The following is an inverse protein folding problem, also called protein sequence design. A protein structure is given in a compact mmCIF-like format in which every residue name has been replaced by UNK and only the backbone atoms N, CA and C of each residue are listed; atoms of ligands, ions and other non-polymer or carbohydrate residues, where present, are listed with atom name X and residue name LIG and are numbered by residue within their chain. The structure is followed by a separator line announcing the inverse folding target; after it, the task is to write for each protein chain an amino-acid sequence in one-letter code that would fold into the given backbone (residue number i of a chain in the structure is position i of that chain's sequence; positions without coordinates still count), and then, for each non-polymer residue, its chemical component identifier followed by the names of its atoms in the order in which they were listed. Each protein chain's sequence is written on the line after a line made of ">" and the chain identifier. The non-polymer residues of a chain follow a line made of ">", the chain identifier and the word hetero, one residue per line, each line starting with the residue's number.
data_IF_133352126894
#
_entry.id   IF_133352126894
#
_cell.length_a   1.000
_cell.length_b   1.000
_cell.length_c   1.000
_cell.angle_alpha   90.00
_cell.angle_beta   90.00
_cell.angle_gamma   90.00
#
_symmetry.space_group_name_H-M   'P 1'
#
loop_
_entity.id
_entity.type
_entity.pdbx_description
1 polymer ?
#
# COMPACT_ATOMS: atom_id res chain seq x y z
N UNK A 1 -29.72 -64.13 25.22
CA UNK A 1 -28.49 -63.92 24.91
C UNK A 1 -28.01 -64.53 23.21
N UNK A 2 -29.12 -65.15 23.14
CA UNK A 2 -29.42 -66.42 21.51
C UNK A 2 -29.38 -65.28 20.68
N UNK A 3 -30.38 -64.27 20.97
CA UNK A 3 -31.30 -63.44 19.67
C UNK A 3 -30.25 -62.20 19.24
N UNK A 4 -29.32 -62.14 20.11
CA UNK A 4 -28.44 -61.30 19.88
C UNK A 4 -27.17 -61.41 18.85
N UNK A 5 -26.92 -63.03 18.90
CA UNK A 5 -25.89 -63.81 18.16
C UNK A 5 -26.13 -64.24 16.57
N UNK A 6 -27.82 -63.98 16.48
CA UNK A 6 -28.24 -64.42 15.38
C UNK A 6 -28.75 -63.22 14.69
N UNK A 7 -29.05 -62.04 15.35
CA UNK A 7 -29.36 -60.63 14.49
C UNK A 7 -27.63 -60.40 14.00
N UNK A 8 -26.10 -60.66 15.23
CA UNK A 8 -24.99 -60.28 14.07
C UNK A 8 -24.56 -61.01 13.35
N UNK A 9 -25.26 -62.38 13.07
CA UNK A 9 -24.62 -63.53 12.15
C UNK A 9 -25.27 -62.90 10.90
N UNK A 10 -26.82 -62.45 11.33
CA UNK A 10 -27.45 -62.58 9.77
C UNK A 10 -26.78 -61.21 8.98
N UNK A 11 -26.30 -59.99 10.04
CA UNK A 11 -25.81 -59.26 9.89
C UNK A 11 -24.21 -59.25 8.89
N UNK A 12 -23.75 -60.01 9.89
CA UNK A 12 -22.62 -60.23 8.40
C UNK A 12 -23.01 -61.21 7.51
N UNK A 13 -23.78 -61.94 7.56
CA UNK A 13 -23.95 -62.80 6.11
C UNK A 13 -24.79 -61.63 5.11
N UNK A 14 -25.68 -60.95 5.75
CA UNK A 14 -26.34 -59.74 4.56
C UNK A 14 -24.78 -59.16 3.90
N UNK A 15 -23.92 -58.40 4.76
CA UNK A 15 -22.77 -57.53 4.53
C UNK A 15 -21.99 -58.63 4.01
N UNK A 16 -21.78 -59.89 3.81
CA UNK A 16 -20.94 -60.98 2.93
C UNK A 16 -21.62 -61.10 1.52
N UNK A 17 -23.01 -61.14 1.73
CA UNK A 17 -23.47 -61.66 0.29
C UNK A 17 -24.05 -60.65 -0.42
N UNK A 18 -23.74 -59.52 0.18
CA UNK A 18 -24.48 -58.44 -0.75
C UNK A 18 -22.99 -57.26 -0.77
N UNK A 19 -21.89 -57.15 -0.67
CA UNK A 19 -20.49 -57.10 -0.82
C UNK A 19 -21.01 -55.27 0.18
N UNK A 20 -21.74 -55.15 0.85
CA UNK A 20 -21.85 -54.05 1.36
C UNK A 20 -20.86 -53.47 2.26
N UNK A 21 -19.78 -54.18 2.63
CA UNK A 21 -18.84 -54.00 3.40
C UNK A 21 -17.75 -53.75 2.52
N UNK A 22 -17.45 -54.13 1.25
CA UNK A 22 -16.10 -53.75 0.01
C UNK A 22 -16.47 -52.07 0.00
N UNK A 23 -15.06 -51.68 0.18
CA UNK A 23 -15.40 -49.97 -0.29
C UNK A 23 -15.84 -50.14 -1.79
N UNK A 24 -16.87 -49.02 -2.33
CA UNK A 24 -17.01 -48.99 -3.91
C UNK A 24 -16.11 -48.45 -4.56
N UNK A 25 -15.54 -49.15 -5.94
CA UNK A 25 -14.25 -48.93 -6.60
C UNK A 25 -14.61 -47.44 -6.45
N UNK A 26 -13.66 -46.78 -6.09
CA UNK A 26 -13.61 -45.23 -6.53
C UNK A 26 -12.73 -44.81 -7.32
N UNK A 27 -12.66 -45.17 -8.11
CA UNK A 27 -12.14 -44.95 -9.50
C UNK A 27 -12.71 -43.67 -9.79
N UNK A 28 -11.93 -42.35 -10.20
CA UNK A 28 -12.29 -41.50 -9.82
C UNK A 28 -11.09 -40.66 -11.25
N UNK A 29 -11.12 -39.62 -11.91
CA UNK A 29 -10.73 -38.43 -12.32
C UNK A 29 -11.03 -37.47 -11.77
N UNK A 30 -10.41 -36.12 -10.71
CA UNK A 30 -10.63 -35.42 -9.99
C UNK A 30 -11.95 -35.62 -9.43
N UNK A 31 -13.10 -34.69 -10.00
CA UNK A 31 -14.58 -35.36 -9.24
C UNK A 31 -15.41 -36.08 -10.25
N UNK A 32 -14.76 -36.32 -11.71
CA UNK A 32 -15.26 -37.48 -12.20
C UNK A 32 -15.06 -38.46 -12.20
N UNK A 33 -16.22 -39.23 -11.21
CA UNK A 33 -16.57 -41.04 -11.23
C UNK A 33 -16.73 -41.78 -11.82
N UNK A 34 -15.82 -43.07 -12.20
CA UNK A 34 -15.86 -43.66 -13.33
C UNK A 34 -15.92 -44.95 -12.70
N UNK A 35 -16.34 -45.31 -11.63
CA UNK A 35 -16.50 -46.72 -10.74
C UNK A 35 -17.30 -47.85 -11.35
N UNK A 36 -18.46 -47.11 -12.23
CA UNK A 36 -19.32 -48.43 -12.96
C UNK A 36 -19.07 -47.99 -14.25
N UNK A 37 -17.96 -47.10 -14.71
CA UNK A 37 -18.31 -47.39 -16.54
C UNK A 37 -17.31 -47.87 -16.89
N UNK A 38 -17.18 -48.44 -17.97
CA UNK A 38 -16.30 -49.61 -19.07
C UNK A 38 -14.95 -48.61 -19.11
N UNK A 39 -13.81 -49.52 -18.79
CA UNK A 39 -12.65 -48.73 -19.24
C UNK A 39 -12.55 -47.86 -20.31
N UNK A 40 -13.23 -48.45 -21.41
CA UNK A 40 -13.00 -48.12 -23.23
C UNK A 40 -14.24 -46.79 -23.26
N UNK A 41 -15.14 -46.71 -21.91
CA UNK A 41 -15.76 -45.42 -22.44
C UNK A 41 -15.22 -44.27 -21.31
N UNK A 42 -14.46 -44.52 -20.75
CA UNK A 42 -13.74 -43.26 -19.86
C UNK A 42 -13.57 -42.19 -20.73
N UNK A 43 -13.19 -42.38 -21.71
CA UNK A 43 -13.30 -40.74 -22.90
C UNK A 43 -14.25 -39.91 -22.85
N UNK A 44 -15.27 -40.78 -23.16
CA UNK A 44 -17.06 -40.11 -23.58
C UNK A 44 -17.08 -39.94 -22.54
N UNK A 45 -17.20 -40.21 -21.28
CA UNK A 45 -17.60 -39.97 -19.65
C UNK A 45 -16.85 -38.37 -19.33
N UNK A 46 -15.13 -38.49 -19.63
CA UNK A 46 -14.81 -37.33 -19.30
C UNK A 46 -14.39 -36.05 -19.97
N UNK A 47 -14.62 -36.19 -20.94
CA UNK A 47 -14.42 -35.49 -22.28
C UNK A 47 -15.72 -34.19 -21.77
N UNK A 48 -16.98 -34.43 -21.90
CA UNK A 48 -17.77 -33.52 -21.93
C UNK A 48 -17.82 -32.49 -20.53
N UNK A 49 -17.77 -33.46 -19.33
CA UNK A 49 -17.60 -33.28 -18.07
C UNK A 49 -16.42 -32.27 -17.56
N UNK A 50 -15.24 -32.33 -18.26
CA UNK A 50 -13.58 -31.81 -18.12
C UNK A 50 -14.10 -30.40 -18.89
N UNK A 51 -14.76 -30.49 -20.09
CA UNK A 51 -15.43 -29.55 -21.01
C UNK A 51 -15.94 -28.18 -20.10
N UNK A 52 -16.88 -28.70 -19.35
CA UNK A 52 -18.03 -28.27 -18.36
C UNK A 52 -17.10 -27.58 -17.25
N UNK A 53 -15.50 -28.14 -16.71
CA UNK A 53 -15.29 -27.67 -15.65
C UNK A 53 -14.92 -26.59 -16.16
N UNK A 54 -13.95 -26.52 -17.32
CA UNK A 54 -13.23 -25.39 -17.97
C UNK A 54 -13.80 -24.31 -18.19
N UNK A 55 -14.95 -24.69 -18.39
CA UNK A 55 -16.15 -23.27 -18.70
C UNK A 55 -16.53 -22.82 -17.01
N UNK A 56 -16.38 -23.06 -16.01
CA UNK A 56 -17.06 -22.91 -14.48
C UNK A 56 -15.86 -22.70 -14.00
N UNK A 57 -15.00 -23.08 -13.58
CA UNK A 57 -13.97 -23.02 -12.78
C UNK A 57 -13.18 -21.88 -12.78
N UNK A 58 -12.83 -21.42 -11.25
CA UNK A 58 -12.72 -19.65 -10.95
C UNK A 58 -10.99 -19.77 -10.58
N UNK A 59 -10.13 -19.71 -11.79
CA UNK A 59 -8.70 -19.52 -11.53
C UNK A 59 -8.56 -18.14 -11.72
N UNK A 60 -8.37 -17.40 -11.05
CA UNK A 60 -7.33 -15.89 -11.20
C UNK A 60 -5.65 -16.16 -10.34
N UNK A 61 -5.25 -14.87 -11.11
CA UNK A 61 -4.05 -14.13 -10.50
C UNK A 61 -4.34 -12.80 -9.85
N UNK A 62 -3.84 -12.82 -8.30
CA UNK A 62 -3.88 -11.74 -7.64
C UNK A 62 -2.63 -11.09 -7.46
N UNK A 63 -2.91 -10.01 -7.42
CA UNK A 63 -1.54 -8.52 -6.94
C UNK A 63 -2.33 -7.41 -6.33
N UNK A 64 -1.81 -7.35 -4.65
CA UNK A 64 -2.74 -6.19 -4.16
C UNK A 64 -3.74 -5.78 -4.51
N UNK A 65 -4.65 -5.42 -4.91
CA UNK A 65 -6.35 -4.78 -5.09
C UNK A 65 -6.88 -5.55 -6.37
N UNK A 66 -5.91 -6.06 -7.31
CA UNK A 66 -6.39 -6.66 -8.21
C UNK A 66 -5.99 -7.67 -8.82
N UNK A 67 -7.26 -8.67 -9.73
CA UNK A 67 -7.89 -9.57 -10.06
C UNK A 67 -7.68 -10.03 -11.45
N UNK A 68 -6.65 -10.45 -12.02
CA UNK A 68 -7.32 -11.35 -13.37
C UNK A 68 -7.54 -12.87 -13.64
N UNK A 69 -8.08 -12.65 -14.04
CA UNK A 69 -8.98 -13.94 -14.54
C UNK A 69 -8.18 -15.11 -15.25
N UNK A 70 -7.50 -16.17 -14.86
CA UNK A 70 -7.07 -17.15 -15.84
C UNK A 70 -8.02 -18.01 -16.84
N UNK A 71 -7.74 -17.71 -17.81
CA UNK A 71 -9.02 -18.43 -19.15
C UNK A 71 -8.74 -19.65 -18.96
N UNK A 72 -8.90 -20.76 -18.50
CA UNK A 72 -8.53 -22.49 -18.71
C UNK A 72 -8.67 -22.84 -20.19
N UNK A 73 -9.46 -22.55 -21.10
CA UNK A 73 -9.61 -23.19 -22.29
C UNK A 73 -8.24 -22.60 -22.96
N UNK A 74 -7.08 -21.94 -22.24
CA UNK A 74 -5.82 -21.84 -22.94
C UNK A 74 -5.40 -23.39 -23.24
N UNK A 75 -5.53 -24.66 -22.37
CA UNK A 75 -5.30 -25.75 -22.17
C UNK A 75 -6.22 -26.93 -22.67
N UNK A 76 -6.08 -27.44 -23.27
CA UNK A 76 -6.55 -28.86 -24.06
C UNK A 76 -6.43 -29.75 -23.03
N UNK A 77 -7.72 -30.59 -22.74
CA UNK A 77 -7.57 -31.97 -21.93
C UNK A 77 -7.19 -32.98 -22.86
N UNK A 78 -6.17 -33.84 -22.27
CA UNK A 78 -5.51 -34.81 -23.17
C UNK A 78 -6.34 -36.07 -22.84
N UNK A 79 -7.12 -36.10 -23.59
CA UNK A 79 -8.43 -37.20 -23.18
C UNK A 79 -7.10 -38.91 -22.86
N UNK A 80 -6.55 -38.65 -24.33
CA UNK A 80 -5.83 -40.15 -24.42
C UNK A 80 -4.71 -40.72 -23.39
N UNK A 81 -4.10 -39.74 -23.11
CA UNK A 81 -3.17 -39.60 -22.13
C UNK A 81 -3.60 -39.55 -20.54
N UNK A 82 -4.68 -39.24 -20.32
CA UNK A 82 -5.82 -39.17 -19.29
C UNK A 82 -6.21 -40.64 -18.90
N UNK A 83 -6.76 -41.54 -20.05
CA UNK A 83 -7.42 -42.83 -19.75
C UNK A 83 -6.30 -43.46 -19.55
N UNK A 84 -5.18 -43.71 -20.15
CA UNK A 84 -4.21 -44.84 -19.85
C UNK A 84 -3.19 -44.73 -19.08
N UNK A 85 -3.70 -43.19 -18.05
CA UNK A 85 -3.14 -43.62 -16.69
C UNK A 85 -4.13 -43.79 -15.76
N UNK A 86 -4.91 -43.85 -15.78
CA UNK A 86 -6.21 -44.52 -14.80
C UNK A 86 -6.34 -45.93 -14.31
N UNK A 87 -5.95 -45.18 -13.16
CA UNK A 87 -5.90 -46.62 -12.20
C UNK A 87 -7.12 -46.93 -11.63
N UNK A 88 -7.43 -47.75 -11.73
CA UNK A 88 -8.66 -48.52 -10.53
C UNK A 88 -8.52 -48.28 -8.59
N UNK A 89 -9.87 -48.18 -8.32
CA UNK A 89 -9.80 -47.75 -6.76
C UNK A 89 -9.13 -46.63 -6.23
N UNK A 90 -8.76 -45.73 -7.11
CA UNK A 90 -8.14 -44.05 -6.72
C UNK A 90 -8.54 -43.08 -7.73
N UNK A 91 -8.07 -41.72 -6.65
CA UNK A 91 -8.80 -40.69 -7.55
C UNK A 91 -7.03 -40.42 -8.55
N UNK A 92 -7.39 -40.31 -9.76
CA UNK A 92 -6.83 -40.29 -10.85
C UNK A 92 -6.62 -38.65 -11.05
N UNK A 93 -5.55 -37.89 -11.72
CA UNK A 93 -4.89 -37.05 -12.18
C UNK A 93 -5.52 -36.74 -14.02
N UNK A 94 -6.70 -35.56 -14.21
CA UNK A 94 -6.18 -35.28 -15.56
C UNK A 94 -4.98 -34.55 -15.83
N UNK A 95 -5.14 -35.26 -17.31
CA UNK A 95 -3.58 -34.39 -18.06
C UNK A 95 -3.83 -33.05 -18.98
N UNK A 96 -3.18 -32.26 -19.17
CA UNK A 96 -3.83 -31.06 -19.73
C UNK A 96 -2.58 -30.73 -20.75
N UNK A 97 -2.90 -30.18 -22.12
CA UNK A 97 -1.30 -30.09 -22.79
C UNK A 97 -1.72 -27.92 -23.30
N UNK A 98 -0.26 -27.27 -23.04
CA UNK A 98 -0.95 -26.11 -23.96
C UNK A 98 0.02 -26.04 -25.03
N UNK A 99 -0.43 -25.46 -25.97
CA UNK A 99 0.87 -24.78 -27.55
C UNK A 99 1.60 -23.51 -26.52
N UNK A 100 2.49 -23.57 -27.37
CA UNK A 100 3.47 -21.95 -27.68
C UNK A 100 2.80 -20.95 -27.80
N UNK A 101 1.91 -21.09 -28.59
CA UNK A 101 1.23 -19.95 -29.24
C UNK A 101 0.07 -19.66 -28.21
N UNK A 102 -0.66 -20.57 -27.13
CA UNK A 102 -1.28 -20.18 -26.20
C UNK A 102 -0.73 -19.73 -25.15
N UNK A 103 0.68 -20.20 -24.77
CA UNK A 103 1.33 -20.10 -23.32
C UNK A 103 1.19 -18.11 -23.76
N UNK A 104 1.94 -18.28 -25.15
CA UNK A 104 2.05 -16.65 -25.02
C UNK A 104 0.86 -15.39 -25.03
N UNK A 105 0.03 -15.94 -25.60
CA UNK A 105 -1.72 -15.35 -25.12
C UNK A 105 -1.25 -15.09 -23.99
N UNK A 106 -2.07 -16.05 -22.80
CA UNK A 106 -1.91 -16.40 -21.94
C UNK A 106 -0.75 -15.03 -21.11
N UNK A 107 0.24 -15.44 -21.17
CA UNK A 107 0.94 -14.54 -20.95
C UNK A 107 0.76 -12.80 -21.02
N UNK A 108 0.94 -12.74 -22.08
CA UNK A 108 -0.09 -11.43 -22.37
C UNK A 108 -0.75 -11.30 -21.79
N UNK A 109 -2.04 -11.22 -21.85
CA UNK A 109 -2.99 -11.72 -21.06
C UNK A 109 -2.79 -10.79 -19.32
N UNK A 110 -2.20 -12.00 -18.59
CA UNK A 110 -1.48 -11.55 -17.58
C UNK A 110 -0.82 -10.52 -17.15
N UNK A 111 0.29 -10.10 -18.15
CA UNK A 111 1.32 -8.77 -18.12
C UNK A 111 0.48 -7.82 -18.54
N UNK A 112 -0.76 -7.67 -18.92
CA UNK A 112 -1.25 -6.39 -19.90
C UNK A 112 -0.82 -5.13 -18.82
N UNK A 113 -1.29 -5.29 -17.67
CA UNK A 113 -1.65 -4.11 -16.61
C UNK A 113 -0.55 -4.33 -15.97
N UNK A 114 0.42 -4.86 -15.97
CA UNK A 114 1.57 -5.02 -14.99
C UNK A 114 3.30 -3.88 -15.39
N UNK A 115 3.17 -3.37 -14.76
CA UNK A 115 4.64 -2.48 -14.55
C UNK A 115 5.65 -3.52 -15.16
N UNK A 116 6.94 -2.64 -15.73
CA UNK A 116 7.42 -2.90 -16.15
C UNK A 116 8.57 -4.10 -15.31
N UNK A 117 8.81 -3.77 -13.87
CA UNK A 117 9.65 -3.94 -12.72
C UNK A 117 8.75 -5.20 -12.88
N UNK A 118 7.75 -5.49 -12.70
CA UNK A 118 6.80 -6.50 -12.29
C UNK A 118 7.09 -7.63 -13.38
N UNK A 119 7.09 -7.20 -14.85
CA UNK A 119 7.22 -7.87 -15.84
C UNK A 119 8.69 -8.79 -15.56
N UNK A 120 9.67 -7.74 -15.70
CA UNK A 120 10.65 -8.32 -15.77
C UNK A 120 11.06 -9.33 -14.62
N UNK A 121 10.46 -8.98 -13.42
CA UNK A 121 10.77 -10.10 -12.17
C UNK A 121 9.56 -11.63 -12.75
N UNK A 122 8.69 -11.39 -13.35
CA UNK A 122 7.78 -12.59 -13.48
C UNK A 122 8.25 -13.85 -13.83
N UNK A 123 8.53 -15.14 -12.91
CA UNK A 123 8.79 -16.31 -12.99
C UNK A 123 7.21 -17.18 -13.74
N UNK A 124 6.80 -16.63 -14.89
CA UNK A 124 5.66 -17.55 -15.45
C UNK A 124 5.99 -18.88 -15.63
N UNK A 125 6.92 -19.59 -15.60
CA UNK A 125 6.71 -20.87 -16.17
C UNK A 125 6.48 -21.42 -14.77
N UNK A 126 7.08 -21.01 -13.36
CA UNK A 126 6.47 -21.66 -12.05
C UNK A 126 5.13 -21.45 -12.32
N UNK A 127 4.40 -20.22 -12.31
CA UNK A 127 2.77 -20.47 -12.61
C UNK A 127 2.60 -21.56 -13.52
N UNK A 128 2.69 -21.44 -14.66
CA UNK A 128 2.09 -22.58 -15.28
C UNK A 128 2.36 -23.97 -14.64
N UNK A 129 3.50 -24.40 -13.86
CA UNK A 129 3.88 -25.45 -13.35
C UNK A 129 2.30 -25.71 -12.04
N UNK A 130 2.18 -24.56 -11.52
CA UNK A 130 1.38 -24.77 -10.57
C UNK A 130 0.03 -24.96 -10.99
N UNK A 131 -0.26 -24.34 -12.12
CA UNK A 131 -1.38 -23.94 -13.06
C UNK A 131 -1.91 -25.62 -13.81
N UNK A 132 -0.97 -26.28 -13.86
CA UNK A 132 -0.91 -27.56 -14.45
C UNK A 132 -1.26 -28.83 -13.23
N UNK A 133 -0.66 -28.46 -12.36
CA UNK A 133 -0.84 -29.45 -10.85
C UNK A 133 -2.09 -29.30 -10.68
N UNK A 134 -2.51 -27.53 -10.44
CA UNK A 134 -3.90 -27.84 -9.41
C UNK A 134 -5.10 -28.04 -10.77
N UNK A 135 -4.72 -27.64 -12.18
CA UNK A 135 -5.91 -28.38 -13.18
C UNK A 135 -6.01 -29.96 -13.41
N UNK A 136 -4.77 -30.79 -12.73
CA UNK A 136 -4.82 -32.11 -13.65
C UNK A 136 -5.70 -32.57 -12.06
N UNK A 137 -5.64 -31.89 -10.80
CA UNK A 137 -6.92 -32.31 -10.10
C UNK A 137 -7.75 -31.83 -9.84
N UNK A 138 -8.07 -30.77 -11.42
CA UNK A 138 -10.17 -30.62 -11.24
C UNK A 138 -10.05 -29.92 -10.37
N UNK A 139 -9.39 -28.79 -9.52
CA UNK A 139 -9.55 -28.51 -8.29
C UNK A 139 -10.70 -27.20 -9.32
N UNK A 140 -11.83 -26.35 -8.49
CA UNK A 140 -12.72 -25.80 -8.99
C UNK A 140 -12.88 -24.26 -8.46
N UNK A 141 -11.76 -24.01 -7.53
CA UNK A 141 -11.31 -22.53 -7.58
C UNK A 141 -10.42 -22.55 -6.97
N UNK A 142 -9.21 -21.72 -7.79
CA UNK A 142 -8.05 -21.20 -7.03
C UNK A 142 -7.39 -19.65 -7.48
N UNK A 143 -6.83 -19.14 -6.60
CA UNK A 143 -6.44 -17.81 -6.82
C UNK A 143 -5.12 -17.86 -6.66
N UNK A 144 -4.13 -17.41 -7.00
CA UNK A 144 -2.69 -17.27 -6.79
C UNK A 144 -2.14 -16.05 -7.07
N UNK A 145 -1.17 -15.58 -6.10
CA UNK A 145 -0.54 -14.34 -5.30
C UNK A 145 0.61 -14.16 -6.67
N UNK A 146 0.61 -13.09 -7.00
CA UNK A 146 1.64 -12.59 -8.03
C UNK A 146 2.87 -12.76 -7.22
N UNK A 147 3.19 -12.25 -6.19
CA UNK A 147 4.19 -12.32 -5.29
C UNK A 147 5.09 -13.61 -4.87
N UNK A 148 4.42 -14.49 -5.38
CA UNK A 148 4.83 -16.20 -4.64
C UNK A 148 5.52 -16.10 -6.31
N UNK A 149 5.52 -15.35 -7.23
CA UNK A 149 5.91 -15.82 -8.38
C UNK A 149 6.94 -14.56 -9.24
N UNK A 150 7.33 -14.27 -8.35
CA UNK A 150 8.34 -12.17 -8.88
C UNK A 150 9.38 -12.69 -7.69
N UNK A 151 10.64 -11.95 -8.25
CA UNK A 151 11.46 -12.00 -7.64
C UNK A 151 11.47 -11.13 -6.20
N UNK A 152 11.44 -11.98 -5.04
CA UNK A 152 11.72 -11.39 -3.90
C UNK A 152 12.80 -9.76 -3.76
N UNK A 153 13.72 -9.42 -4.66
CA UNK A 153 14.29 -8.04 -5.09
C UNK A 153 13.31 -6.67 -4.89
N UNK A 154 11.80 -7.42 -5.59
CA UNK A 154 11.29 -5.99 -6.07
C UNK A 154 10.38 -5.58 -4.20
N UNK A 155 10.75 -6.57 -3.62
CA UNK A 155 10.46 -5.77 -1.99
C UNK A 155 11.13 -4.47 -1.44
N UNK A 156 12.37 -4.35 -2.29
CA UNK A 156 13.48 -3.11 -1.50
C UNK A 156 13.27 -2.21 -2.84
N UNK A 157 12.17 -2.35 -3.85
CA UNK A 157 11.76 -1.14 -4.67
C UNK A 157 11.68 -0.02 -4.08
N UNK A 158 12.57 1.21 -4.67
CA UNK A 158 12.09 2.81 -3.88
C UNK A 158 10.94 3.43 -4.58
N UNK A 159 9.94 3.08 -3.50
CA UNK A 159 8.64 3.51 -3.78
C UNK A 159 8.54 5.49 -3.92
N UNK A 160 8.79 5.96 -2.58
CA UNK A 160 9.86 7.99 -3.28
C UNK A 160 10.98 7.98 -1.99
N UNK A 161 11.23 9.05 -2.34
CA UNK A 161 12.52 9.53 -0.97
C UNK A 161 12.45 10.90 -0.89
N UNK A 162 12.93 10.82 0.36
CA UNK A 162 13.11 12.85 0.64
C UNK A 162 14.36 12.66 1.58
N UNK A 163 15.10 14.20 1.10
CA UNK A 163 16.36 14.40 1.59
C UNK A 163 15.92 15.33 2.79
N UNK A 164 16.47 15.28 4.22
CA UNK A 164 16.39 15.96 4.96
C UNK A 164 17.44 16.95 5.45
N UNK A 165 17.45 18.40 4.82
CA UNK A 165 18.55 18.84 5.20
C UNK A 165 19.07 19.53 5.82
N UNK A 166 19.94 20.50 6.40
CA UNK A 166 20.06 21.64 7.51
C UNK A 166 19.78 21.06 8.71
N UNK A 167 19.86 20.12 8.93
CA UNK A 167 20.17 19.42 10.30
C UNK A 167 21.34 19.43 11.34
N UNK A 168 21.19 19.16 12.40
CA UNK A 168 22.19 19.35 12.97
C UNK A 168 23.54 17.74 13.09
N UNK A 169 24.29 18.19 13.39
CA UNK A 169 25.26 17.01 12.92
C UNK A 169 24.97 16.19 14.17
N UNK A 170 24.93 16.75 15.14
CA UNK A 170 24.13 15.30 16.51
C UNK A 170 23.38 14.83 15.78
N UNK A 171 21.90 15.05 15.59
CA UNK A 171 20.97 14.76 15.10
C UNK A 171 21.29 13.45 13.79
N UNK A 172 21.63 13.95 12.82
CA UNK A 172 22.31 13.25 11.74
C UNK A 172 23.32 11.76 12.19
N UNK A 173 24.36 12.16 12.82
CA UNK A 173 25.03 10.68 13.53
C UNK A 173 24.10 10.15 14.85
N UNK A 174 23.40 10.83 15.37
CA UNK A 174 22.52 9.82 16.32
C UNK A 174 21.88 8.97 15.32
N UNK A 175 20.82 9.38 14.50
CA UNK A 175 19.80 8.76 13.64
C UNK A 175 20.08 7.62 13.01
N UNK A 176 21.59 8.18 12.20
CA UNK A 176 22.41 7.20 11.25
C UNK A 176 22.60 6.25 12.35
N UNK A 177 23.33 6.52 13.20
CA UNK A 177 23.96 4.96 14.09
C UNK A 177 22.90 4.38 14.97
N UNK A 178 21.63 5.02 14.88
CA UNK A 178 20.29 4.13 15.79
C UNK A 178 19.53 3.65 14.87
N UNK A 179 19.25 4.16 13.54
CA UNK A 179 18.25 2.86 12.88
C UNK A 179 19.10 2.74 10.92
N UNK A 180 19.05 1.59 10.53
CA UNK A 180 19.02 1.22 9.56
C UNK A 180 17.90 2.13 8.19
N UNK A 181 17.08 0.62 9.23
CA UNK A 181 15.46 0.35 8.80
C UNK A 181 14.29 0.79 9.74
N UNK A 182 13.23 1.01 9.11
CA UNK A 182 11.96 1.28 9.85
C UNK A 182 10.92 0.57 9.39
N UNK A 183 10.64 -0.71 10.02
CA UNK A 183 9.35 -1.36 9.43
C UNK A 183 7.84 -1.22 9.67
N UNK A 184 7.28 -1.04 8.80
CA UNK A 184 5.85 -0.40 8.92
C UNK A 184 5.06 -1.89 8.53
N UNK A 185 4.23 -2.28 9.86
CA UNK A 185 3.74 -3.35 9.63
C UNK A 185 2.53 -3.72 8.41
N UNK A 186 1.71 -5.00 8.36
CA UNK A 186 0.88 -5.20 7.25
C UNK A 186 -0.24 -5.27 8.13
N UNK A 187 -1.32 -4.46 7.60
CA UNK A 187 -2.66 -3.87 7.81
C UNK A 187 -2.92 -4.07 9.77
N UNK A 188 -2.21 -3.10 9.75
CA UNK A 188 -1.36 -2.40 10.48
C UNK A 188 -1.87 -1.22 11.32
N UNK A 189 -2.18 -0.58 12.25
CA UNK A 189 -1.86 0.80 12.72
C UNK A 189 -0.34 0.98 13.27
N UNK A 190 0.45 2.19 12.51
CA UNK A 190 1.88 2.54 13.05
C UNK A 190 1.75 3.77 13.90
N UNK A 191 2.63 3.39 15.10
CA UNK A 191 2.86 4.35 15.77
C UNK A 191 3.95 5.00 15.66
N UNK A 192 4.95 5.71 16.20
CA UNK A 192 6.17 6.17 15.89
C UNK A 192 6.92 5.84 17.30
N UNK A 193 6.45 6.46 18.43
CA UNK A 193 6.96 6.13 19.69
C UNK A 193 7.28 4.78 19.56
N UNK A 194 6.16 4.11 19.68
CA UNK A 194 6.06 2.51 19.48
C UNK A 194 7.11 1.43 19.12
N UNK A 195 7.61 2.04 17.56
CA UNK A 195 8.28 1.38 16.58
C UNK A 195 9.38 1.75 16.83
N UNK A 196 10.27 2.71 17.41
CA UNK A 196 11.74 3.08 18.16
C UNK A 196 11.71 3.26 19.59
N UNK A 197 10.61 2.61 20.42
CA UNK A 197 10.53 2.58 21.69
C UNK A 197 12.33 2.17 22.49
N UNK A 198 12.76 1.15 21.51
CA UNK A 198 14.07 0.52 21.83
C UNK A 198 15.38 1.47 21.66
N UNK A 199 15.06 2.85 20.79
CA UNK A 199 16.02 3.50 20.55
C UNK A 199 15.91 4.88 21.12
N UNK A 200 17.49 4.82 22.15
CA UNK A 200 17.90 6.42 22.88
C UNK A 200 17.46 7.49 22.12
N UNK A 201 16.22 7.98 21.63
CA UNK A 201 16.39 8.69 20.28
C UNK A 201 15.77 10.16 21.16
N UNK A 202 15.75 11.64 21.07
CA UNK A 202 15.21 12.46 21.60
C UNK A 202 14.10 13.18 20.71
N UNK A 203 13.03 13.58 20.98
CA UNK A 203 11.82 14.22 20.73
C UNK A 203 12.41 14.66 18.91
N UNK A 204 13.74 15.99 19.05
CA UNK A 204 14.27 16.29 18.00
C UNK A 204 14.10 15.24 16.92
N UNK A 205 14.93 14.42 16.98
CA UNK A 205 15.70 13.05 16.42
C UNK A 205 14.09 12.30 15.32
N UNK A 206 13.41 12.05 16.64
CA UNK A 206 12.04 11.60 16.47
C UNK A 206 11.01 12.21 15.74
N UNK A 207 11.09 14.08 15.30
CA UNK A 207 10.54 14.67 14.64
C UNK A 207 11.01 14.96 13.12
N UNK A 208 11.98 14.56 13.27
CA UNK A 208 12.50 14.74 11.95
C UNK A 208 12.46 13.20 11.09
N UNK A 209 12.30 11.55 11.35
CA UNK A 209 12.03 11.12 11.42
C UNK A 209 10.37 10.75 11.06
N UNK A 210 9.49 11.67 11.81
CA UNK A 210 8.24 11.96 11.51
C UNK A 210 7.83 12.55 10.21
N UNK A 211 8.67 13.64 10.13
CA UNK A 211 8.45 14.25 9.31
C UNK A 211 8.69 13.98 8.13
N UNK A 212 9.79 13.10 7.64
CA UNK A 212 10.25 12.43 6.40
C UNK A 212 9.52 11.16 6.23
N UNK A 213 8.94 10.51 7.23
CA UNK A 213 7.60 9.55 6.69
C UNK A 213 6.75 10.05 6.90
N UNK A 214 5.71 11.63 7.18
CA UNK A 214 4.91 12.34 6.50
C UNK A 214 4.90 12.52 4.91
N UNK A 215 5.74 13.08 4.41
CA UNK A 215 6.20 13.59 3.15
C UNK A 215 6.01 11.71 2.62
N UNK A 216 6.64 10.86 2.69
CA UNK A 216 7.30 9.62 1.86
C UNK A 216 5.65 8.92 1.59
N UNK A 217 4.59 8.76 2.91
CA UNK A 217 4.09 8.27 3.34
C UNK A 217 2.27 9.09 2.23
N UNK A 218 2.79 10.46 1.57
CA UNK A 218 1.60 10.57 1.08
C UNK A 218 1.24 10.12 -0.12
N UNK A 219 2.37 9.05 -1.00
CA UNK A 219 2.11 8.76 -2.53
C UNK A 219 2.18 7.26 -2.13
N UNK A 220 1.54 6.27 -0.61
CA UNK A 220 1.15 5.47 -0.54
C UNK A 220 -0.64 5.31 -0.10
N UNK A 221 -1.23 3.94 0.14
CA UNK A 221 -2.37 3.75 0.23
C UNK A 221 -2.75 4.21 1.59
N UNK A 222 -1.55 4.54 2.73
CA UNK A 222 -2.21 4.51 4.19
C UNK A 222 -2.94 5.64 4.51
N UNK A 223 -3.40 5.29 5.91
CA UNK A 223 -4.35 6.31 5.64
C UNK A 223 -4.52 6.75 7.59
N UNK A 224 -5.49 7.65 7.71
CA UNK A 224 -5.83 8.49 8.90
C UNK A 224 -4.22 9.13 9.54
N UNK A 225 -3.73 9.70 9.10
CA UNK A 225 -2.47 10.23 10.14
C UNK A 225 -2.78 11.28 10.61
N UNK A 226 -2.39 10.96 11.98
CA UNK A 226 -2.39 12.08 13.55
C UNK A 226 -1.02 12.67 13.50
N UNK A 227 -0.89 13.49 13.98
CA UNK A 227 0.26 13.86 14.08
C UNK A 227 0.11 15.61 14.57
N UNK A 228 1.28 16.75 15.36
CA UNK A 228 1.10 17.52 15.87
C UNK A 228 2.43 18.57 14.35
N UNK A 229 1.86 19.81 13.83
CA UNK A 229 2.89 20.12 13.15
C UNK A 229 3.64 21.38 14.19
N UNK A 230 4.78 21.84 13.93
CA UNK A 230 5.55 22.56 14.22
C UNK A 230 4.63 24.19 14.16
N UNK A 231 4.36 24.68 15.33
CA UNK A 231 4.33 26.44 14.71
C UNK A 231 5.35 27.54 14.42
N UNK A 232 6.17 27.00 14.82
CA UNK A 232 7.63 27.65 14.41
C UNK A 232 8.34 26.72 13.60
N UNK A 233 8.30 26.90 12.33
CA UNK A 233 9.07 26.25 11.71
C UNK A 233 10.61 26.33 11.54
N UNK A 234 11.47 25.03 12.50
CA UNK A 234 12.60 24.68 12.43
C UNK A 234 13.62 24.68 11.19
N UNK A 235 14.74 25.30 10.83
CA UNK A 235 15.34 25.55 9.50
C UNK A 235 15.55 24.27 8.93
N UNK A 236 15.33 22.79 9.21
CA UNK A 236 14.93 21.66 8.24
C UNK A 236 13.63 21.21 7.88
N UNK A 237 12.34 22.22 8.60
CA UNK A 237 11.15 21.57 7.67
C UNK A 237 10.74 21.76 6.19
N UNK A 238 10.43 21.44 5.70
CA UNK A 238 9.82 21.13 4.67
C UNK A 238 8.42 21.35 4.42
N UNK A 239 7.87 22.17 3.53
CA UNK A 239 6.45 21.95 3.41
C UNK A 239 6.05 20.97 3.02
N UNK A 240 4.95 19.70 3.94
CA UNK A 240 4.68 18.39 4.10
C UNK A 240 5.55 17.71 4.32
N UNK A 241 6.17 18.49 5.32
CA UNK A 241 7.07 17.46 6.25
C UNK A 241 7.66 18.01 7.47
N UNK A 242 6.37 18.44 8.35
CA UNK A 242 6.04 19.16 9.54
C UNK A 242 5.59 18.42 10.49
N UNK A 243 6.45 17.31 10.92
CA UNK A 243 5.59 16.79 12.35
C UNK A 243 6.84 17.34 13.66
N UNK A 244 5.78 17.41 14.52
CA UNK A 244 6.32 17.45 15.96
C UNK A 244 6.11 16.24 16.96
N UNK A 245 7.33 16.03 17.28
CA UNK A 245 7.46 14.45 18.43
C UNK A 245 7.02 15.23 19.62
N UNK A 246 6.34 15.34 20.50
CA UNK A 246 6.93 15.60 22.02
C UNK A 246 5.89 14.88 22.86
N UNK A 247 6.48 13.69 23.16
CA UNK A 247 6.42 12.51 23.95
C UNK A 247 5.38 12.49 25.21
N UNK A 248 6.16 13.25 26.42
CA UNK A 248 5.50 13.73 27.17
C UNK A 248 4.17 15.09 27.61
N UNK A 249 4.11 15.46 26.10
CA UNK A 249 2.99 15.95 25.32
C UNK A 249 1.87 15.49 25.43
N UNK A 250 1.81 13.94 24.94
CA UNK A 250 1.06 13.01 23.67
C UNK A 250 0.96 13.47 22.16
N UNK A 251 2.39 14.29 22.39
CA UNK A 251 2.30 14.34 20.58
C UNK A 251 3.59 13.33 20.05
N UNK A 252 2.77 12.56 18.97
CA UNK A 252 2.99 11.19 18.57
C UNK A 252 2.87 11.20 16.54
N UNK A 253 3.37 10.56 15.97
CA UNK A 253 2.95 10.09 14.81
C UNK A 253 2.54 8.90 14.51
N UNK A 254 1.43 8.90 13.98
CA UNK A 254 1.12 7.37 13.56
C UNK A 254 0.03 7.16 12.50
N UNK A 255 -0.65 6.42 11.75
CA UNK A 255 -1.40 6.15 10.52
C UNK A 255 -1.81 4.72 10.19
N UNK A 256 -2.55 4.50 9.43
CA UNK A 256 -2.61 3.30 9.35
C UNK A 256 -2.50 2.60 8.01
N UNK A 257 -1.72 1.54 7.82
CA UNK A 257 -1.16 0.63 6.40
C UNK A 257 -2.71 -0.07 6.11
N UNK A 258 -3.28 -0.07 5.42
CA UNK A 258 -4.30 -0.84 4.83
C UNK A 258 -3.86 -2.35 3.89
N UNK A 259 -2.43 -2.20 3.52
CA UNK A 259 -1.86 -3.17 3.19
C UNK A 259 -1.64 -4.34 3.28
N UNK A 260 -1.51 -5.72 2.94
CA UNK A 260 -1.11 -7.01 3.64
C UNK A 260 0.18 -7.33 3.79
N UNK A 261 0.94 -6.57 3.11
CA UNK A 261 2.41 -6.20 3.13
C UNK A 261 2.95 -5.27 3.72
N UNK A 262 4.14 -5.73 4.39
CA UNK A 262 5.09 -4.70 5.57
C UNK A 262 5.69 -3.54 4.27
N UNK A 263 6.00 -2.26 4.65
CA UNK A 263 7.13 -1.26 4.05
C UNK A 263 8.10 -1.61 5.00
N UNK A 264 9.12 -0.49 3.86
CA UNK A 264 10.07 -0.37 5.13
C UNK A 264 10.63 1.08 4.34
N UNK A 265 11.42 1.89 5.27
CA UNK A 265 12.02 2.63 5.11
C UNK A 265 13.52 3.06 6.12
N UNK A 266 14.19 2.78 5.07
CA UNK A 266 15.17 3.04 4.96
C UNK A 266 16.11 5.10 5.59
N UNK A 267 17.45 4.70 6.03
CA UNK A 267 17.64 6.07 6.55
C UNK A 267 19.09 5.81 6.19
N UNK A 268 19.61 6.40 5.83
CA UNK A 268 20.84 6.93 4.50
C UNK A 268 21.59 8.38 5.09
N UNK A 269 22.89 8.16 5.27
CA UNK A 269 23.64 9.58 5.90
C UNK A 269 23.86 9.74 4.52
N UNK A 270 23.55 11.47 3.74
CA UNK A 270 24.32 11.69 2.65
C UNK A 270 25.73 12.83 3.50
N UNK A 271 25.19 13.56 3.85
CA UNK A 271 26.16 14.06 4.24
C UNK A 271 26.48 14.63 5.88
N UNK A 272 27.01 15.83 6.40
CA UNK A 272 27.07 16.01 7.50
C UNK A 272 26.01 16.46 8.43
N UNK A 273 24.82 17.10 7.58
CA UNK A 273 23.90 17.85 7.58
C UNK A 273 22.46 17.48 7.59
N UNK A 274 22.58 16.17 5.95
CA UNK A 274 21.44 15.23 5.24
C UNK A 274 21.57 14.09 5.76
N UNK A 275 20.53 13.73 5.73
CA UNK A 275 19.64 12.26 5.97
C UNK A 275 18.62 12.17 4.77
N UNK A 276 18.98 11.33 3.99
CA UNK A 276 18.03 10.64 3.27
C UNK A 276 17.46 9.36 3.28
N UNK A 277 16.12 9.92 3.46
CA UNK A 277 15.13 8.46 3.80
C UNK A 277 14.45 7.76 2.62
N UNK A 278 14.11 6.76 2.78
CA UNK A 278 13.39 6.43 1.12
C UNK A 278 12.79 4.65 1.87
N UNK A 279 11.13 4.98 0.96
CA UNK A 279 10.56 4.29 0.83
C UNK A 279 10.48 3.35 0.36
N UNK A 280 10.20 1.71 0.24
CA UNK A 280 10.72 0.82 0.30
C UNK A 280 9.54 -0.38 0.63
N UNK A 281 9.16 -0.96 -0.98
CA UNK A 281 8.00 -2.10 -0.49
C UNK A 281 8.15 -2.24 -2.04
N UNK A 282 7.16 -3.51 -2.65
CA UNK A 282 6.09 -3.84 -3.98
C UNK A 282 5.69 -2.69 -4.98
N UNK A 283 6.15 -2.62 -5.93
CA UNK A 283 5.33 -1.74 -6.54
C UNK A 283 4.19 -1.42 -6.81
N UNK A 284 3.48 -0.02 -6.76
CA UNK A 284 1.81 -0.06 -6.55
C UNK A 284 1.69 -0.46 -8.26
N UNK A 285 0.52 -1.09 -8.50
CA UNK A 285 -0.37 -0.71 -9.61
C UNK A 285 -1.02 0.57 -9.74
N UNK A 286 -1.68 0.99 -8.65
CA UNK A 286 -2.48 2.25 -8.67
C UNK A 286 -1.18 3.19 -7.96
N UNK A 287 -1.69 4.30 -9.18
CA UNK A 287 -0.43 5.20 -8.93
C UNK A 287 -0.95 6.22 -8.24
N UNK A 288 -0.17 6.41 -6.62
CA UNK A 288 -0.31 7.31 -5.84
C UNK A 288 0.28 9.01 -6.29
N UNK A 289 -0.05 10.20 -6.37
CA UNK A 289 0.80 11.26 -6.54
C UNK A 289 0.30 12.33 -5.58
N UNK A 290 1.64 12.84 -5.01
CA UNK A 290 1.52 14.16 -4.13
C UNK A 290 0.90 15.38 -4.84
N UNK A 291 -0.53 15.88 -4.82
CA UNK A 291 -0.95 17.07 -4.80
C UNK A 291 -0.84 18.05 -4.01
N UNK A 292 -0.27 19.77 -4.31
CA UNK A 292 0.12 20.35 -3.01
C UNK A 292 -1.20 21.37 -3.29
N UNK A 293 -1.99 21.83 -3.10
CA UNK A 293 -2.87 23.38 -3.23
C UNK A 293 -2.94 24.23 -1.93
N UNK A 294 -2.91 25.64 -2.36
CA UNK A 294 -2.72 26.39 -1.77
C UNK A 294 -4.71 27.05 -1.43
N UNK A 295 -4.69 26.62 -0.06
CA UNK A 295 -6.08 26.47 0.66
C UNK A 295 -6.42 28.19 0.65
N UNK A 296 -6.89 28.42 1.84
CA UNK A 296 -7.43 30.18 2.47
C UNK A 296 -6.50 30.33 2.55
N UNK A 297 -6.57 32.02 2.37
CA UNK A 297 -5.20 32.80 2.76
C UNK A 297 -5.96 33.06 4.50
N UNK A 298 -4.55 33.46 5.58
CA UNK A 298 -5.22 34.38 6.54
C UNK A 298 -4.60 35.67 6.52
N UNK A 299 -5.46 36.16 6.85
CA UNK A 299 -4.76 38.20 6.88
C UNK A 299 -4.10 37.81 8.50
N UNK A 300 -3.30 38.93 7.79
CA UNK A 300 -2.43 39.50 9.01
C UNK A 300 -2.90 40.60 10.17
N UNK A 301 -2.76 40.75 10.60
CA UNK A 301 -3.46 41.67 12.01
C UNK A 301 -2.44 42.88 11.87
N UNK A 302 -2.68 44.16 12.21
CA UNK A 302 -2.13 44.95 12.27
C UNK A 302 -2.60 46.12 14.09
N UNK A 303 -1.33 45.95 14.17
CA UNK A 303 -1.00 47.03 15.67
C UNK A 303 -0.50 48.44 15.55
N UNK A 304 -1.07 48.96 15.95
CA UNK A 304 -0.68 50.43 15.82
C UNK A 304 -0.47 50.92 16.95
N UNK A 305 0.68 51.75 17.46
CA UNK A 305 1.67 51.98 18.55
C UNK A 305 1.65 53.42 18.73
N UNK A 306 0.94 54.48 19.51
CA UNK A 306 1.11 56.08 19.57
C UNK A 306 2.64 55.95 19.81
N UNK A 307 3.32 56.86 18.68
CA UNK A 307 4.58 57.29 19.00
C UNK A 307 5.30 58.45 18.96
N UNK A 308 4.73 59.44 20.40
CA UNK A 308 4.81 61.07 19.98
C UNK A 308 6.21 61.44 19.39
N UNK A 309 7.45 60.79 19.52
CA UNK A 309 8.81 61.23 18.69
C UNK A 309 8.51 61.08 17.64
N UNK A 310 7.34 60.54 16.69
CA UNK A 310 7.69 60.70 14.97
C UNK A 310 7.72 62.11 14.46
N UNK A 311 8.01 62.26 13.37
CA UNK A 311 8.30 63.64 12.44
C UNK A 311 9.23 62.96 11.40
N UNK A 312 8.43 64.32 10.32
CA UNK A 312 9.09 63.99 9.21
C UNK A 312 10.44 63.68 8.82
N UNK A 313 11.62 64.43 9.70
CA UNK A 313 13.00 63.78 9.72
C UNK A 313 12.83 61.86 10.26
N UNK A 314 12.20 61.56 10.96
CA UNK A 314 12.32 60.14 11.44
C UNK A 314 12.75 59.37 9.97
N UNK A 315 13.64 58.35 9.72
CA UNK A 315 14.20 57.23 9.11
C UNK A 315 13.29 56.46 8.36
N UNK A 316 12.51 56.08 7.87
CA UNK A 316 11.83 55.81 7.57
C UNK A 316 10.20 55.76 7.46
N UNK A 317 9.90 56.88 8.01
CA UNK A 317 8.67 57.27 8.30
C UNK A 317 7.99 57.42 6.40
N UNK A 318 6.78 57.32 6.44
CA UNK A 318 5.49 57.48 5.95
C UNK A 318 5.00 58.94 6.20
N UNK A 319 4.34 59.85 5.50
CA UNK A 319 3.52 60.75 6.11
C UNK A 319 2.32 60.45 5.18
N UNK A 320 1.21 60.81 6.10
CA UNK A 320 -0.14 60.53 5.86
C UNK A 320 -0.31 61.92 6.34
N UNK A 321 -1.26 63.20 4.69
CA UNK A 321 -2.04 64.31 5.07
C UNK A 321 -3.09 64.30 4.54
N UNK A 322 -4.23 64.93 5.67
CA UNK A 322 -5.32 64.36 5.00
C UNK A 322 -5.42 66.23 5.86
N UNK A 323 -7.20 66.29 5.06
CA UNK A 323 -7.75 67.71 5.86
C UNK A 323 -7.56 67.85 7.35
N UNK A 324 -8.11 67.36 7.95
CA UNK A 324 -8.31 67.18 9.18
C UNK A 324 -6.84 66.48 9.90
N UNK A 325 -6.08 65.99 9.82
CA UNK A 325 -4.57 65.72 10.21
C UNK A 325 -3.62 65.32 9.28
N UNK A 326 -2.40 65.17 10.13
CA UNK A 326 -0.92 64.20 9.69
C UNK A 326 -0.59 63.47 10.68
N UNK A 327 -0.72 62.31 9.61
CA UNK A 327 -0.01 61.47 10.14
C UNK A 327 1.55 60.74 9.99
N UNK A 328 2.41 60.54 10.79
CA UNK A 328 3.64 60.01 10.52
C UNK A 328 3.48 58.91 11.17
N UNK A 329 3.59 57.95 9.92
CA UNK A 329 4.00 56.48 10.22
C UNK A 329 5.14 55.38 10.14
N UNK A 330 5.63 54.36 10.62
CA UNK A 330 6.81 54.16 10.58
C UNK A 330 6.06 52.28 10.88
N UNK A 331 6.64 51.36 9.66
CA UNK A 331 6.48 49.69 9.91
C UNK A 331 7.63 49.85 10.41
N UNK A 332 7.56 48.99 12.18
CA UNK A 332 8.55 47.98 12.79
C UNK A 332 8.38 47.01 12.28
N UNK A 333 7.36 46.41 12.58
CA UNK A 333 7.71 44.92 11.77
C UNK A 333 6.44 44.65 10.58
N UNK A 334 6.60 44.19 9.14
CA UNK A 334 5.96 44.43 7.77
C UNK A 334 5.07 42.92 8.08
N UNK A 335 3.76 43.06 8.19
CA UNK A 335 2.57 42.03 8.05
C UNK A 335 3.36 41.72 6.97
N UNK A 336 3.19 39.94 7.37
CA UNK A 336 2.99 38.88 6.29
C UNK A 336 1.47 37.98 6.30
N UNK A 337 0.82 38.05 5.42
CA UNK A 337 -0.26 37.04 5.25
C UNK A 337 -0.27 35.17 5.40
N UNK A 338 -0.77 34.80 6.27
CA UNK A 338 -0.65 33.17 6.35
C UNK A 338 -1.43 32.83 5.48
N UNK A 339 -1.12 31.45 5.31
CA UNK A 339 -2.19 30.70 4.73
C UNK A 339 -2.06 29.02 5.09
N UNK A 340 -3.06 28.60 4.64
CA UNK A 340 -3.19 27.00 4.98
C UNK A 340 -3.24 26.24 3.62
N UNK A 341 -2.47 25.38 3.58
CA UNK A 341 -1.63 24.37 2.86
C UNK A 341 -2.19 23.00 2.47
N UNK A 342 -3.45 22.60 1.59
CA UNK A 342 -3.54 21.58 1.79
C UNK A 342 -2.97 20.40 0.71
N UNK A 343 -2.33 18.95 1.44
CA UNK A 343 -1.92 17.94 0.84
C UNK A 343 -2.81 16.67 0.45
N UNK A 344 -2.83 16.90 -0.37
CA UNK A 344 -4.07 15.88 -1.34
C UNK A 344 -3.25 14.68 -1.94
N UNK A 345 -3.46 13.65 -1.89
CA UNK A 345 -3.53 11.96 -2.44
C UNK A 345 -4.26 12.41 -3.72
N UNK A 346 -3.81 12.03 -5.29
CA UNK A 346 -3.96 11.88 -6.44
C UNK A 346 -3.61 10.55 -6.84
N UNK A 347 -4.88 9.42 -6.32
CA UNK A 347 -5.16 8.12 -6.71
C UNK A 347 -5.54 7.58 -7.99
N UNK A 348 -4.96 7.07 -8.89
CA UNK A 348 -4.88 6.64 -10.18
C UNK A 348 -4.81 5.02 -9.99
N UNK A 349 -6.37 4.28 -10.12
CA UNK A 349 -6.59 3.15 -10.35
C UNK A 349 -6.19 2.28 -11.14
N UNK A 350 -6.04 1.21 -12.01
CA UNK A 350 -5.63 0.75 -13.31
C UNK A 350 -7.38 0.59 -13.87
N UNK A 351 -7.96 0.76 -15.04
CA UNK A 351 -8.83 0.88 -15.73
C UNK A 351 -9.92 2.04 -15.29
N UNK A 352 -9.87 2.89 -14.19
CA UNK A 352 -10.67 3.54 -13.51
C UNK A 352 -10.74 5.36 -13.58
N UNK A 353 -11.34 5.85 -13.20
CA UNK A 353 -11.46 7.76 -13.19
C UNK A 353 -10.18 8.00 -12.20
N UNK A 354 -9.20 8.33 -12.02
CA UNK A 354 -8.43 8.89 -10.80
C UNK A 354 -9.45 10.03 -9.94
N UNK A 355 -9.01 10.31 -8.50
CA UNK A 355 -9.70 10.60 -7.11
C UNK A 355 -8.70 11.39 -6.18
N UNK A 356 -9.52 12.28 -5.90
CA UNK A 356 -7.75 13.20 -5.12
C UNK A 356 -8.68 13.24 -3.97
N UNK A 357 -7.90 12.57 -3.09
CA UNK A 357 -8.81 13.35 -1.39
C UNK A 357 -7.55 14.41 -0.24
N UNK A 358 -7.89 14.99 0.19
CA UNK A 358 -7.17 15.69 1.05
C UNK A 358 -7.01 14.71 2.35
N UNK A 359 -5.01 14.50 2.43
CA UNK A 359 -4.89 14.08 3.24
C UNK A 359 -4.99 14.66 4.85
N UNK A 360 -4.14 15.74 4.69
CA UNK A 360 -3.82 16.79 6.13
C UNK A 360 -3.64 18.35 5.41
N UNK A 361 -3.50 19.06 6.48
CA UNK A 361 -3.73 20.49 6.23
C UNK A 361 -2.61 21.23 7.24
N UNK A 362 -1.84 22.05 6.22
CA UNK A 362 -0.57 22.67 7.36
C UNK A 362 -1.04 24.27 7.39
N UNK A 363 -1.02 24.88 8.35
CA UNK A 363 -1.43 26.48 8.64
C UNK A 363 -0.18 27.31 9.11
N UNK A 364 0.32 27.68 7.92
CA UNK A 364 1.46 28.94 7.89
C UNK A 364 0.63 29.85 8.80
N UNK A 365 0.88 30.63 10.17
CA UNK A 365 0.34 31.52 10.63
C UNK A 365 0.62 33.17 10.50
N UNK A 366 0.24 34.16 10.67
CA UNK A 366 0.31 35.25 9.82
C UNK A 366 1.30 36.03 10.56
N UNK A 367 2.07 36.69 9.81
CA UNK A 367 3.42 38.03 10.80
C UNK A 367 2.70 38.90 11.39
N UNK A 368 2.22 39.35 12.49
CA UNK A 368 1.39 40.79 12.42
C UNK A 368 2.24 41.63 12.41
N UNK A 369 1.30 42.77 11.65
CA UNK A 369 2.15 44.34 11.48
C UNK A 369 2.14 44.98 12.59
N UNK A 370 3.50 45.51 12.87
CA UNK A 370 3.82 46.28 13.88
C UNK A 370 3.60 47.69 13.42
N UNK A 371 2.60 48.96 13.46
CA UNK A 371 2.84 50.08 12.84
C UNK A 371 3.30 51.31 14.47
N UNK A 372 4.27 51.98 14.32
CA UNK A 372 4.31 53.15 14.99
C UNK A 372 4.09 54.25 14.43
N UNK A 373 2.92 55.19 15.29
CA UNK A 373 2.40 56.43 14.70
C UNK A 373 1.95 57.67 15.60
N UNK A 374 2.52 59.19 15.01
CA UNK A 374 1.72 59.90 15.75
C UNK A 374 1.22 60.59 14.79
N UNK A 375 -0.36 61.01 14.97
CA UNK A 375 -1.51 61.45 14.79
C UNK A 375 -1.43 62.75 15.49
N UNK A 376 -1.40 64.00 14.41
CA UNK A 376 -1.04 65.68 14.49
C UNK A 376 -2.34 66.23 13.99
N UNK A 377 -3.63 66.69 14.85
CA UNK A 377 -4.61 67.06 14.27
C UNK A 377 -4.44 68.76 13.58
N UNK A 378 -5.03 69.00 12.85
CA UNK A 378 -4.56 70.26 12.41
C UNK A 378 -6.03 70.85 12.30
N UNK A 379 -5.99 72.08 13.41
CA UNK A 379 -7.23 73.03 13.61
C UNK A 379 -7.59 73.79 12.82
#
# INVERSE_FOLDING_TARGET
>A
MTTLILTFSAAVVLLAVFDLGKPVAQTSVGFVYLGSTDPSEYGDVLAPRIAQWQDTADYALSYQEYEWVIDLNYFVFDVDNTVQNVDTDQNNKAYFTITEDAKNELHQDLISDLSQALIDGFDYDALLDDLESDMSLLKNRKTYDLKDYIDISLYDTAIDTIQMDNLPLSVVTNIHNAIDDITIPAHARFTLSDALMSYDLTNEELSVIASAMQHLFVVTPVQGFIFEPYTTLPTWVLPGANVRILLMSGYDFSFFNPLQETMTVSVDRIDQDSLLFTLKGYPFLTQYQRVVENGSVIYFQEIRNENLSLNETTPGITVIDTITETTYERIITPGVNGQVILYNRLTTPLHQAASTITLFSEQQYPVTQIVEEHVIPKG
#
